data_IF_314616210901
#
_entry.id   IF_314616210901
#
_cell.length_a   1.000
_cell.length_b   1.000
_cell.length_c   1.000
_cell.angle_alpha   90.00
_cell.angle_beta   90.00
_cell.angle_gamma   90.00
#
_symmetry.space_group_name_H-M   'P 1'
#
loop_
_entity.id
_entity.type
_entity.pdbx_description
1 polymer ?
#
# COMPACT_ATOMS: atom_id res chain seq x y z
N UNK A 1 -5.29 17.16 -12.76
CA UNK A 1 -5.08 17.42 -11.25
C UNK A 1 -3.17 18.09 -12.68
N UNK A 2 -2.56 19.55 -11.19
CA UNK A 2 -1.65 19.53 -11.62
C UNK A 2 -0.04 18.93 -11.31
N UNK A 3 1.17 18.73 -11.90
CA UNK A 3 1.81 18.16 -11.62
C UNK A 3 2.52 18.19 -10.54
N UNK A 4 2.70 19.28 -9.83
CA UNK A 4 2.91 19.48 -8.05
C UNK A 4 2.21 18.64 -7.60
N UNK A 5 1.13 18.78 -7.89
CA UNK A 5 -0.34 18.34 -7.12
C UNK A 5 -0.13 16.38 -7.16
N UNK A 6 0.02 16.20 -8.29
CA UNK A 6 0.42 14.30 -8.81
C UNK A 6 1.77 14.51 -7.95
N UNK A 7 2.55 14.82 -8.11
CA UNK A 7 4.19 14.24 -7.62
C UNK A 7 3.93 14.12 -6.23
N UNK A 8 3.27 15.16 -5.66
CA UNK A 8 3.22 14.95 -3.96
C UNK A 8 2.22 13.97 -3.29
N UNK A 9 0.78 14.01 -4.54
CA UNK A 9 -0.09 12.54 -3.84
C UNK A 9 1.22 11.24 -4.37
N UNK A 10 1.91 10.75 -5.53
CA UNK A 10 2.75 10.11 -5.89
C UNK A 10 3.66 9.29 -4.69
N UNK A 11 4.22 10.71 -4.32
CA UNK A 11 5.05 10.71 -2.82
C UNK A 11 4.79 9.85 -1.54
N UNK A 12 3.50 10.64 -1.48
CA UNK A 12 2.54 10.26 -0.10
C UNK A 12 2.05 8.87 -0.64
N UNK A 13 1.74 8.35 -1.73
CA UNK A 13 1.65 6.85 -1.69
C UNK A 13 2.91 5.93 -1.57
N UNK A 14 3.53 6.59 -2.27
CA UNK A 14 4.98 5.50 -2.22
C UNK A 14 5.45 5.21 -0.76
N UNK A 15 5.15 6.54 0.30
CA UNK A 15 5.79 6.21 1.61
C UNK A 15 4.90 5.34 2.53
N UNK A 16 3.86 5.23 1.83
CA UNK A 16 2.64 3.92 2.36
C UNK A 16 2.89 2.64 1.98
N UNK A 17 3.48 2.70 0.91
CA UNK A 17 3.91 1.27 0.41
C UNK A 17 5.01 0.61 0.94
N UNK A 18 6.11 1.65 0.97
CA UNK A 18 7.43 1.15 2.36
C UNK A 18 6.35 1.36 3.56
N UNK A 19 5.93 1.47 4.02
CA UNK A 19 5.59 1.12 5.39
C UNK A 19 4.97 -0.08 5.64
N UNK A 20 3.88 -0.50 4.17
CA UNK A 20 3.23 -1.83 4.38
C UNK A 20 4.44 -2.84 4.11
N UNK A 21 5.46 -3.06 2.93
CA UNK A 21 6.70 -3.17 2.71
C UNK A 21 7.57 -3.69 4.40
N UNK A 22 7.71 -2.69 5.08
CA UNK A 22 8.54 -2.91 6.38
C UNK A 22 7.12 -3.97 7.35
N UNK A 23 5.80 -3.57 7.46
CA UNK A 23 4.61 -4.83 7.46
C UNK A 23 4.66 -5.95 7.47
N UNK A 24 5.55 -6.65 6.44
CA UNK A 24 5.36 -8.04 5.78
C UNK A 24 6.67 -8.58 5.78
N UNK A 25 7.70 -7.98 5.92
CA UNK A 25 9.03 -8.42 5.62
C UNK A 25 9.63 -8.90 6.77
N UNK A 26 8.93 -9.31 8.01
CA UNK A 26 9.26 -9.59 9.01
C UNK A 26 8.70 -11.08 9.45
N UNK A 27 7.83 -11.67 8.85
CA UNK A 27 7.14 -12.59 8.66
C UNK A 27 7.88 -14.05 8.52
N UNK A 28 9.50 -14.35 7.99
CA UNK A 28 10.02 -15.27 7.59
C UNK A 28 10.14 -16.33 8.80
N UNK A 29 9.89 -16.23 10.19
CA UNK A 29 9.94 -17.05 11.32
C UNK A 29 8.82 -17.24 12.21
N UNK A 30 7.96 -17.01 11.25
CA UNK A 30 6.39 -17.35 11.76
C UNK A 30 6.19 -18.71 11.62
N UNK A 31 5.23 -19.56 13.03
CA UNK A 31 4.97 -20.78 12.76
C UNK A 31 4.29 -21.16 11.77
N UNK A 32 3.12 -20.45 11.75
CA UNK A 32 2.28 -20.74 10.54
C UNK A 32 2.64 -20.63 9.08
N UNK A 33 2.83 -21.59 8.20
CA UNK A 33 3.47 -21.93 7.02
C UNK A 33 2.67 -21.12 6.01
N UNK A 34 1.41 -21.39 6.21
CA UNK A 34 0.21 -20.62 5.16
C UNK A 34 0.43 -18.81 5.48
N UNK A 35 0.51 -18.52 6.70
CA UNK A 35 0.81 -17.10 6.89
C UNK A 35 2.31 -16.69 6.47
N UNK A 36 2.99 -17.90 6.60
CA UNK A 36 4.27 -17.16 6.13
C UNK A 36 4.52 -17.06 4.68
N UNK A 37 4.10 -17.82 3.93
CA UNK A 37 3.92 -18.01 2.73
C UNK A 37 3.58 -16.93 2.07
N UNK A 38 2.14 -16.16 2.11
CA UNK A 38 1.16 -15.29 1.75
C UNK A 38 2.11 -14.14 2.43
N UNK A 39 2.27 -13.71 3.90
CA UNK A 39 2.98 -12.82 3.52
C UNK A 39 4.55 -12.10 3.00
N UNK A 40 4.99 -13.08 2.75
CA UNK A 40 6.45 -13.06 1.59
C UNK A 40 5.73 -12.69 0.19
N UNK A 41 4.47 -13.12 0.12
CA UNK A 41 4.15 -12.86 -1.25
C UNK A 41 3.48 -11.33 -1.03
N UNK A 42 2.81 -10.98 -0.32
CA UNK A 42 2.75 -10.05 0.14
C UNK A 42 3.84 -8.76 0.04
N UNK A 43 4.55 -9.31 0.83
CA UNK A 43 6.31 -8.07 0.30
C UNK A 43 6.63 -8.47 -0.78
N UNK A 44 6.14 -8.99 -1.69
CA UNK A 44 6.89 -8.90 -3.04
C UNK A 44 6.07 -8.09 -4.23
N UNK A 45 4.44 -8.53 -3.78
CA UNK A 45 3.45 -7.30 -3.77
C UNK A 45 4.05 -6.05 -3.81
N UNK A 46 4.09 -5.40 -2.63
CA UNK A 46 4.51 -4.15 -2.34
C UNK A 46 5.75 -3.65 -2.63
N UNK A 47 6.60 -4.40 -2.95
CA UNK A 47 7.75 -3.86 -3.58
C UNK A 47 7.77 -3.88 -5.41
N UNK A 48 6.68 -4.54 -5.86
CA UNK A 48 6.16 -3.94 -7.16
C UNK A 48 5.16 -2.79 -6.65
N UNK A 49 4.22 -2.60 -6.00
CA UNK A 49 3.76 -1.70 -6.04
C UNK A 49 4.55 0.22 -6.27
N UNK A 50 5.86 -0.13 -5.16
CA UNK A 50 6.57 0.90 -5.11
C UNK A 50 7.45 1.30 -6.09
N UNK A 51 7.65 -0.13 -7.19
CA UNK A 51 8.57 0.15 -8.60
C UNK A 51 7.19 0.60 -9.20
N UNK A 52 6.03 0.57 -9.29
CA UNK A 52 5.08 0.87 -10.53
C UNK A 52 5.37 2.59 -10.00
N UNK A 53 4.68 3.14 -8.65
CA UNK A 53 4.84 4.41 -8.70
C UNK A 53 6.05 5.02 -8.79
N UNK A 54 7.29 4.69 -8.51
CA UNK A 54 8.72 5.13 -8.32
C UNK A 54 8.87 5.67 -10.17
N UNK A 55 8.74 4.41 -10.91
CA UNK A 55 8.33 4.96 -12.66
C UNK A 55 7.33 5.77 -12.99
N UNK A 56 6.64 6.08 -12.35
CA UNK A 56 5.44 7.10 -12.95
C UNK A 56 6.14 8.30 -12.30
N UNK A 57 6.58 8.48 -10.86
CA UNK A 57 7.34 9.59 -10.38
C UNK A 57 8.70 10.08 -11.42
N UNK A 58 9.45 9.29 -11.77
CA UNK A 58 10.56 9.37 -12.54
C UNK A 58 10.29 10.06 -14.00
N UNK A 59 9.13 9.35 -14.38
CA UNK A 59 8.82 9.71 -16.12
C UNK A 59 8.16 10.59 -15.92
N UNK A 60 7.55 11.73 -15.20
CA UNK A 60 6.90 13.09 -15.01
C UNK A 60 8.08 13.70 -14.72
N UNK A 61 9.28 13.42 -14.25
CA UNK A 61 10.44 14.08 -13.98
C UNK A 61 10.84 14.69 -12.59
N UNK A 62 9.89 14.01 -11.72
CA UNK A 62 10.08 14.12 -10.42
C UNK A 62 11.36 13.41 -9.48
N UNK A 63 11.24 13.70 -8.53
CA UNK A 63 12.36 13.42 -7.34
C UNK A 63 11.89 12.45 -6.42
N UNK A 64 11.55 11.09 -6.36
CA UNK A 64 11.61 10.05 -5.41
C UNK A 64 11.83 10.70 -4.36
N UNK A 65 10.93 11.14 -2.85
CA UNK A 65 10.89 11.31 -1.83
C UNK A 65 10.19 10.93 -0.75
N UNK A 66 10.54 9.98 0.07
CA UNK A 66 10.20 9.70 1.65
C UNK A 66 9.23 10.94 2.46
N UNK A 67 8.25 11.05 2.29
CA UNK A 67 7.69 12.07 3.22
C UNK A 67 8.11 11.78 4.22
N UNK A 68 8.41 10.79 5.19
CA UNK A 68 8.84 10.54 6.37
C UNK A 68 9.72 8.94 6.23
N UNK A 69 11.08 9.22 7.40
CA UNK A 69 11.48 7.82 7.65
C UNK A 69 10.93 6.89 8.20
N UNK A 70 10.63 5.83 7.92
CA UNK A 70 10.54 4.22 8.88
C UNK A 70 9.12 4.33 9.46
N UNK A 71 8.58 3.25 10.34
CA UNK A 71 7.41 2.54 10.56
C UNK A 71 6.37 3.58 11.53
N UNK A 72 6.63 4.87 11.78
CA UNK A 72 6.28 5.75 12.65
C UNK A 72 5.11 6.74 11.68
N UNK A 73 4.91 6.54 10.41
CA UNK A 73 4.20 6.99 9.10
C UNK A 73 3.07 6.08 9.45
N UNK A 74 3.09 4.65 9.35
CA UNK A 74 1.18 4.09 9.29
C UNK A 74 0.97 4.18 10.58
N UNK A 75 1.51 4.80 11.82
CA UNK A 75 0.66 5.18 12.93
C UNK A 75 0.34 6.75 12.64
N UNK A 76 1.21 7.37 12.40
CA UNK A 76 0.41 8.80 12.23
C UNK A 76 -0.45 9.12 11.34
N UNK A 77 -0.41 8.15 9.91
CA UNK A 77 -1.33 8.35 8.91
C UNK A 77 -2.70 7.76 9.11
N UNK A 78 -2.37 6.50 9.74
CA UNK A 78 -4.11 5.87 10.14
C UNK A 78 -4.18 6.23 11.73
N UNK A 79 -3.47 6.53 12.18
CA UNK A 79 -4.16 6.35 13.19
C UNK A 79 -3.53 5.52 14.34
N UNK A 80 -3.06 4.38 13.79
CA UNK A 80 -3.20 3.08 14.43
C UNK A 80 -1.76 2.94 15.51
N UNK A 81 -1.84 2.60 16.57
CA UNK A 81 -0.75 2.25 17.94
C UNK A 81 -0.78 0.36 17.58
N UNK A 82 0.22 0.06 16.64
CA UNK A 82 0.74 -0.98 16.59
C UNK A 82 0.84 -2.00 17.74
N UNK A 83 0.08 -2.26 18.51
CA UNK A 83 0.54 -3.27 19.65
C UNK A 83 -0.08 -4.96 19.78
N UNK A 84 1.14 -5.65 19.19
CA UNK A 84 0.68 -6.93 18.27
C UNK A 84 0.92 -7.94 19.41
N UNK A 85 -0.26 -8.38 20.24
CA UNK A 85 -0.20 -9.70 21.11
C UNK A 85 -0.03 -10.73 20.74
N UNK A 86 -0.90 -10.80 19.82
CA UNK A 86 -1.95 -12.09 19.20
C UNK A 86 -2.08 -11.89 17.24
N UNK A 87 -2.07 -13.09 16.97
CA UNK A 87 -1.60 -13.27 15.62
C UNK A 87 -3.34 -12.77 15.09
N UNK A 88 -4.04 -12.69 15.72
CA UNK A 88 -5.53 -12.31 15.77
C UNK A 88 -5.97 -10.66 15.32
N UNK A 89 -4.69 -9.88 16.36
CA UNK A 89 -4.76 -8.84 16.58
C UNK A 89 -4.03 -8.27 15.61
N UNK A 90 -2.68 -8.56 15.45
CA UNK A 90 -2.15 -8.87 14.31
C UNK A 90 -2.72 -8.23 12.57
N UNK A 91 -3.56 -9.48 12.32
CA UNK A 91 -4.20 -9.48 11.19
C UNK A 91 -4.91 -8.60 10.89
N UNK A 92 -6.13 -8.37 12.10
CA UNK A 92 -7.07 -7.59 12.23
C UNK A 92 -6.23 -5.80 11.86
N UNK A 93 -5.04 -5.99 12.40
CA UNK A 93 -4.67 -5.02 11.94
C UNK A 93 -3.91 -4.41 10.69
N UNK A 94 -3.31 -5.56 10.45
CA UNK A 94 -2.96 -5.28 8.28
C UNK A 94 -4.28 -5.38 7.63
N UNK A 95 -5.43 -6.15 8.09
CA UNK A 95 -6.43 -6.25 7.01
C UNK A 95 -6.86 -4.78 6.92
N UNK A 96 -7.26 -3.69 8.32
CA UNK A 96 -7.44 -2.89 8.26
C UNK A 96 -6.52 -1.62 7.68
N UNK A 97 -5.45 -1.75 7.33
CA UNK A 97 -4.45 -1.32 6.61
C UNK A 97 -4.37 -1.18 5.11
N UNK A 98 -4.33 -2.68 4.52
CA UNK A 98 -5.01 -3.21 3.52
C UNK A 98 -6.26 -2.12 2.91
N UNK A 99 -7.60 -2.47 3.86
CA UNK A 99 -8.51 -1.39 3.34
C UNK A 99 -8.92 -0.10 3.04
N UNK A 100 -7.40 0.42 3.90
CA UNK A 100 -7.41 2.21 3.97
C UNK A 100 -6.90 2.32 3.02
N UNK A 101 -5.55 1.60 2.23
CA UNK A 101 -5.08 1.24 1.38
C UNK A 101 -5.56 1.18 0.14
N UNK A 102 -6.21 0.44 -0.08
CA UNK A 102 -7.38 0.40 -1.36
C UNK A 102 -8.31 1.79 -1.16
N UNK A 103 -8.98 1.90 -0.04
CA UNK A 103 -9.54 3.17 -0.10
C UNK A 103 -9.19 4.14 -0.69
N UNK A 104 -7.39 4.79 -0.66
CA UNK A 104 -6.87 5.72 -0.71
C UNK A 104 -6.45 5.87 -2.33
N UNK A 105 -5.96 4.51 -3.04
CA UNK A 105 -6.11 4.50 -4.21
C UNK A 105 -7.11 4.44 -4.92
N UNK A 106 -8.47 4.35 -4.37
CA UNK A 106 -10.02 4.08 -4.88
C UNK A 106 -10.06 5.83 -5.35
N UNK A 107 -9.74 6.68 -4.08
CA UNK A 107 -10.02 7.79 -4.53
C UNK A 107 -8.73 8.81 -5.38
N UNK A 108 -7.99 8.05 -5.53
CA UNK A 108 -6.27 8.84 -6.29
C UNK A 108 -7.22 8.15 -7.62
N UNK A 109 -7.51 7.13 -8.23
CA UNK A 109 -7.65 6.78 -8.95
C UNK A 109 -9.29 7.69 -9.53
N UNK A 110 -10.42 7.56 -8.74
CA UNK A 110 -11.35 8.44 -9.07
C UNK A 110 -11.03 9.67 -9.77
N UNK A 111 -9.90 10.59 -9.08
CA UNK A 111 -9.45 12.25 -9.32
C UNK A 111 -8.91 11.77 -10.32
N UNK A 112 -8.35 10.46 -10.69
CA UNK A 112 -7.21 11.10 -12.22
C UNK A 112 -8.08 10.80 -13.36
N UNK A 113 -9.22 9.82 -12.82
CA UNK A 113 -10.27 9.35 -13.92
C UNK A 113 -10.95 10.69 -14.66
N UNK A 114 -11.36 11.35 -13.65
CA UNK A 114 -12.02 13.19 -13.36
C UNK A 114 -11.40 13.85 -14.81
N UNK A 115 -9.76 13.58 -14.97
CA UNK A 115 -9.35 14.40 -15.47
C UNK A 115 -8.85 13.90 -16.79
N UNK A 116 -9.64 14.64 -18.27
CA UNK A 116 -9.55 13.83 -19.17
C UNK A 116 -7.78 13.78 -20.01
N UNK A 117 -6.55 14.66 -19.53
CA UNK A 117 -5.79 14.64 -19.71
C UNK A 117 -5.02 12.72 -19.88
N UNK A 118 -4.41 12.36 -20.68
CA UNK A 118 -4.05 11.01 -21.04
C UNK A 118 -3.12 10.65 -20.25
N UNK A 119 -2.31 11.58 -19.48
CA UNK A 119 -0.90 10.91 -18.61
C UNK A 119 -1.64 10.55 -17.61
N UNK A 120 -3.02 11.38 -16.89
CA UNK A 120 -3.79 11.07 -15.62
C UNK A 120 -4.28 9.67 -15.76
N UNK A 121 -5.26 9.31 -17.12
CA UNK A 121 -5.74 7.74 -17.15
C UNK A 121 -4.73 7.16 -17.62
N UNK A 122 -3.30 7.76 -17.75
CA UNK A 122 -2.24 6.20 -17.78
C UNK A 122 -2.06 5.86 -16.54
N UNK A 123 -1.55 6.92 -15.44
CA UNK A 123 -1.36 6.80 -14.46
C UNK A 123 -2.75 6.33 -13.38
N UNK A 124 -4.26 6.67 -13.55
CA UNK A 124 -4.95 5.84 -13.20
C UNK A 124 -4.69 4.43 -13.07
N UNK A 125 -4.80 4.23 -14.62
CA UNK A 125 -4.57 2.46 -14.85
C UNK A 125 -3.25 1.82 -14.24
N UNK A 126 -2.27 2.69 -13.84
CA UNK A 126 -1.23 1.73 -13.15
C UNK A 126 -1.41 2.12 -11.29
N UNK A 127 -2.14 3.08 -11.14
CA UNK A 127 -2.73 2.90 -9.63
C UNK A 127 -3.47 2.38 -9.24
N UNK A 128 -4.46 1.68 -10.24
CA UNK A 128 -5.34 0.59 -10.11
C UNK A 128 -5.24 -1.05 -9.91
N UNK A 129 -4.29 -0.94 -10.44
CA UNK A 129 -3.29 -2.68 -10.54
C UNK A 129 -3.16 -2.08 -9.20
N UNK A 130 -2.48 -1.43 -8.23
CA UNK A 130 -2.49 -1.58 -6.96
C UNK A 130 -3.38 -1.09 -5.90
N UNK A 131 -4.55 -0.55 -6.19
CA UNK A 131 -5.38 -0.92 -5.64
C UNK A 131 -6.52 -2.41 -5.54
N UNK A 132 -6.61 -2.91 -6.55
CA UNK A 132 -6.61 -4.14 -6.94
C UNK A 132 -6.07 -5.24 -5.58
N UNK A 133 -4.60 -4.96 -6.19
CA UNK A 133 -3.66 -6.32 -5.43
C UNK A 133 -4.20 -5.46 -3.50
N UNK A 134 -4.42 -4.33 -2.89
CA UNK A 134 -4.65 -3.81 -1.72
C UNK A 134 -5.92 -4.71 -1.31
N UNK A 135 -6.38 -4.43 -1.89
CA UNK A 135 -7.98 -5.31 -2.09
C UNK A 135 -8.09 -6.66 -1.89
N UNK A 136 -7.45 -7.70 -2.72
CA UNK A 136 -7.10 -9.05 -3.13
C UNK A 136 -6.86 -9.50 -1.44
N UNK A 137 -5.44 -8.72 -0.93
CA UNK A 137 -4.19 -8.70 0.46
C UNK A 137 -5.54 -8.53 1.76
N UNK A 138 -6.45 -7.57 1.71
CA UNK A 138 -7.42 -7.48 2.83
C UNK A 138 -8.20 -8.37 2.68
N UNK A 139 -8.40 -9.13 1.57
CA UNK A 139 -9.94 -9.92 1.53
C UNK A 139 -9.42 -11.32 2.05
N UNK A 140 -8.13 -11.59 1.75
CA UNK A 140 -7.10 -12.72 2.67
C UNK A 140 -6.82 -12.72 3.98
N UNK A 141 -7.22 -11.64 4.34
CA UNK A 141 -6.26 -11.16 5.86
C UNK A 141 -7.70 -11.33 6.54
N UNK A 142 -8.99 -10.89 5.79
CA UNK A 142 -10.14 -11.33 6.29
C UNK A 142 -10.48 -12.48 6.63
N UNK A 143 -10.34 -13.32 5.56
CA UNK A 143 -10.71 -14.84 5.76
C UNK A 143 -10.17 -15.32 6.50
N UNK A 144 -8.58 -15.22 6.54
CA UNK A 144 -7.67 -16.01 7.05
C UNK A 144 -8.44 -15.34 9.42
N UNK A 145 -8.28 -14.36 9.10
CA UNK A 145 -9.02 -13.96 10.57
C UNK A 145 -10.43 -14.97 10.98
N UNK A 146 -11.34 -15.33 10.20
CA UNK A 146 -12.03 -15.98 10.35
C UNK A 146 -11.82 -17.82 10.81
N UNK A 147 -10.72 -17.96 10.63
CA UNK A 147 -10.19 -19.02 10.52
C UNK A 147 -8.94 -19.43 12.12
N UNK A 148 -8.73 -18.43 12.61
CA UNK A 148 -7.92 -18.18 13.69
C UNK A 148 -8.59 -18.15 15.26
#
# INVERSE_FOLDING_TARGET
MDDTQLLLELNKIMTLEHGHLGMYRDFDRHQDQDMRRTFRRFAEVEEEHIQKIKNVILNMGGKVSLLAEGGDILGKLFGITINLGSDHDLIKTFSFIEKKSHEGYQKFVTKLEQDQEKRSQLIAEIASSNMLEAWLMHLWLEDKMKKI
#
